data_IF_956838462597
#
_entry.id   IF_956838462597
#
_cell.length_a   1.000
_cell.length_b   1.000
_cell.length_c   1.000
_cell.angle_alpha   90.00
_cell.angle_beta   90.00
_cell.angle_gamma   90.00
#
_symmetry.space_group_name_H-M   'P 1'
#
loop_
_entity.id
_entity.type
_entity.pdbx_description
1 polymer ?
#
# COMPACT_ATOMS: atom_id res chain seq x y z
N UNK A 1 13.73 -24.03 -19.20
CA UNK A 1 13.04 -23.40 -18.08
C UNK A 1 13.85 -22.77 -17.53
N UNK A 2 13.09 -20.96 -17.43
CA UNK A 2 13.61 -20.47 -16.14
C UNK A 2 13.87 -20.57 -14.65
N UNK A 3 14.92 -20.84 -14.19
CA UNK A 3 15.22 -20.64 -12.68
C UNK A 3 13.69 -19.81 -12.15
N UNK A 4 13.01 -20.33 -11.09
CA UNK A 4 12.20 -19.51 -10.35
C UNK A 4 12.64 -18.15 -9.76
N UNK A 5 12.23 -17.06 -9.70
CA UNK A 5 12.50 -16.16 -9.09
C UNK A 5 12.57 -16.34 -7.66
N UNK A 6 13.76 -14.75 -7.03
CA UNK A 6 13.77 -14.85 -5.81
C UNK A 6 11.82 -14.85 -4.72
N UNK A 7 12.10 -15.70 -3.55
CA UNK A 7 10.99 -16.08 -3.00
C UNK A 7 10.46 -14.35 -2.49
N UNK A 8 9.13 -14.07 -2.49
CA UNK A 8 8.55 -13.07 -1.93
C UNK A 8 8.95 -12.84 -0.48
N UNK A 9 9.64 -11.20 -0.05
CA UNK A 9 10.28 -11.13 1.34
C UNK A 9 8.72 -11.07 2.33
N UNK A 10 7.43 -10.47 2.42
CA UNK A 10 6.62 -10.26 3.29
C UNK A 10 6.97 -9.13 3.81
N UNK A 11 7.39 -8.32 3.22
CA UNK A 11 7.20 -6.34 3.71
C UNK A 11 6.43 -6.18 5.03
N UNK A 12 5.16 -6.29 4.61
CA UNK A 12 3.79 -6.17 5.41
C UNK A 12 3.81 -7.55 6.53
N UNK A 13 3.32 -7.42 7.82
CA UNK A 13 2.84 -8.88 8.73
C UNK A 13 1.15 -8.48 8.54
N UNK A 14 0.76 -9.42 8.31
CA UNK A 14 -0.82 -9.73 7.17
C UNK A 14 -1.55 -10.48 9.17
N UNK A 15 -0.85 -10.44 10.18
CA UNK A 15 -1.40 -10.80 11.46
C UNK A 15 -2.63 -9.83 12.26
N UNK A 16 -3.62 -10.14 12.43
CA UNK A 16 -4.84 -9.35 12.65
C UNK A 16 -4.55 -8.65 13.91
N UNK A 17 -4.32 -7.46 13.86
CA UNK A 17 -3.89 -6.41 15.30
C UNK A 17 -4.95 -4.90 15.14
N UNK A 18 -5.46 -4.54 16.25
CA UNK A 18 -6.16 -3.09 15.85
C UNK A 18 -5.49 -2.42 14.77
N UNK A 19 -3.90 -2.29 14.92
CA UNK A 19 -2.83 -0.94 13.87
C UNK A 19 -3.41 -1.24 12.55
N UNK A 20 -2.84 -2.99 12.30
CA UNK A 20 -3.42 -3.91 10.85
C UNK A 20 -4.72 -3.60 11.01
N UNK A 21 -5.79 -3.78 11.27
CA UNK A 21 -7.43 -3.40 11.08
C UNK A 21 -7.40 -1.86 10.40
N UNK A 22 -6.82 -1.17 11.21
CA UNK A 22 -6.95 0.42 10.85
C UNK A 22 -5.84 1.18 9.32
N UNK A 23 -4.81 0.06 9.36
CA UNK A 23 -4.29 0.47 8.18
C UNK A 23 -4.84 -0.47 6.69
N UNK A 24 -5.61 -1.37 6.90
CA UNK A 24 -6.38 -1.95 6.03
C UNK A 24 -7.44 -1.17 5.80
N UNK A 25 -8.04 -0.46 6.43
CA UNK A 25 -9.26 0.24 5.98
C UNK A 25 -8.92 1.39 5.43
N UNK A 26 -7.90 1.77 6.12
CA UNK A 26 -7.37 3.09 5.73
C UNK A 26 -7.32 2.98 3.67
N UNK A 27 -6.20 2.17 4.10
CA UNK A 27 -5.56 1.47 2.80
C UNK A 27 -6.89 1.50 1.48
N UNK A 28 -7.94 0.62 2.28
CA UNK A 28 -9.59 0.58 1.56
C UNK A 28 -9.95 2.01 1.46
N UNK A 29 -10.14 3.07 1.86
CA UNK A 29 -10.64 3.57 1.45
C UNK A 29 -10.04 4.70 0.73
N UNK A 30 -9.05 4.71 0.77
CA UNK A 30 -8.24 5.77 -0.32
C UNK A 30 -6.52 5.44 -0.93
N UNK A 31 -6.11 3.76 -0.75
CA UNK A 31 -5.39 3.59 -1.39
C UNK A 31 -5.33 2.74 -2.59
N UNK A 32 -4.95 2.43 -3.51
CA UNK A 32 -4.34 2.19 -5.05
C UNK A 32 -3.55 0.84 -4.94
N UNK A 33 -4.24 -0.51 -5.53
CA UNK A 33 -3.49 -1.43 -5.94
C UNK A 33 -3.03 -1.11 -7.41
N UNK A 34 -1.53 -1.26 -7.79
CA UNK A 34 -1.19 -1.36 -8.87
C UNK A 34 -1.28 -1.87 -9.72
N UNK A 35 -1.43 -1.81 -11.02
CA UNK A 35 -1.87 -2.80 -12.28
C UNK A 35 -0.93 -3.62 -12.22
N UNK A 36 0.23 -3.48 -11.84
CA UNK A 36 1.29 -4.54 -12.19
C UNK A 36 1.36 -5.59 -11.12
N UNK A 37 0.52 -5.97 -10.57
CA UNK A 37 0.11 -6.69 -9.44
C UNK A 37 0.77 -7.39 -7.86
N UNK A 38 1.47 -6.02 -7.94
CA UNK A 38 2.80 -5.89 -6.70
C UNK A 38 2.88 -4.40 -6.38
N UNK A 39 2.54 -3.92 -6.81
CA UNK A 39 2.65 -2.46 -5.82
C UNK A 39 1.55 -1.59 -5.20
N UNK A 40 1.96 -1.23 -4.06
CA UNK A 40 0.71 -0.36 -3.51
C UNK A 40 0.80 0.74 -3.33
N UNK A 41 -0.12 1.74 -3.28
CA UNK A 41 0.13 3.14 -3.62
C UNK A 41 -0.98 3.87 -2.74
N UNK A 42 -0.83 4.09 -1.73
CA UNK A 42 -1.14 5.42 -0.93
C UNK A 42 -0.65 6.75 -0.66
N UNK A 43 -1.83 7.92 -0.94
CA UNK A 43 -1.46 9.23 -1.37
C UNK A 43 -2.34 10.01 -0.32
N UNK A 44 -2.10 10.94 0.43
CA UNK A 44 -2.78 11.91 1.52
C UNK A 44 -2.07 13.06 1.02
N UNK A 45 -2.91 13.86 1.34
CA UNK A 45 -2.14 15.73 1.74
C UNK A 45 -2.40 15.72 3.47
N UNK A 46 -2.80 14.62 4.33
CA UNK A 46 -2.38 14.38 5.37
C UNK A 46 -1.16 13.73 5.37
N UNK A 47 -0.15 14.99 6.25
CA UNK A 47 1.04 13.75 6.81
C UNK A 47 0.67 12.75 8.01
N UNK A 48 0.45 13.31 9.18
CA UNK A 48 -0.07 11.92 9.98
C UNK A 48 -0.71 11.18 9.15
N UNK A 49 -1.53 11.05 8.68
CA UNK A 49 -2.14 9.88 7.78
C UNK A 49 -1.31 8.45 7.33
N UNK A 50 -0.35 9.81 6.56
CA UNK A 50 0.65 8.69 5.81
C UNK A 50 1.62 8.09 7.30
N UNK A 51 2.19 8.75 8.12
CA UNK A 51 3.29 8.43 8.91
C UNK A 51 2.28 7.40 9.99
N UNK A 52 0.80 7.38 10.39
CA UNK A 52 0.40 6.61 10.95
C UNK A 52 -0.23 5.32 10.27
N UNK A 53 -0.31 5.10 8.67
CA UNK A 53 -0.13 4.29 7.89
C UNK A 53 0.99 3.03 7.79
N UNK A 54 2.46 3.64 8.11
CA UNK A 54 3.73 3.26 7.80
C UNK A 54 3.86 2.86 8.98
N UNK A 55 3.70 3.48 10.01
CA UNK A 55 3.93 2.74 11.49
C UNK A 55 2.71 1.73 11.48
N UNK A 56 1.67 1.85 11.64
CA UNK A 56 0.28 0.68 11.58
C UNK A 56 1.03 -0.78 10.97
N UNK A 57 1.91 -0.63 10.12
CA UNK A 57 2.06 -1.63 9.04
C UNK A 57 3.68 -2.23 9.52
N UNK A 58 4.48 -1.46 10.28
CA UNK A 58 5.64 -1.64 10.47
C UNK A 58 6.47 -1.54 9.50
N UNK A 59 6.21 -0.92 8.43
CA UNK A 59 6.85 -0.54 7.22
C UNK A 59 7.64 0.93 7.24
N UNK A 60 7.95 1.67 8.17
CA UNK A 60 8.98 3.03 8.38
C UNK A 60 10.05 2.68 7.96
N UNK A 61 10.72 1.69 7.12
CA UNK A 61 11.70 1.81 6.52
C UNK A 61 11.30 2.34 4.94
N UNK A 62 10.00 2.24 4.64
CA UNK A 62 9.68 3.04 3.50
C UNK A 62 9.55 4.48 3.68
N UNK A 63 10.11 4.96 2.63
CA UNK A 63 9.96 6.32 2.69
C UNK A 63 9.05 7.43 2.08
N UNK A 64 8.31 7.93 2.89
CA UNK A 64 7.09 8.81 2.65
C UNK A 64 8.09 10.23 1.53
N UNK A 65 7.25 9.91 0.13
CA UNK A 65 7.40 10.94 -0.76
C UNK A 65 6.89 12.13 -0.91
N UNK A 66 7.26 13.09 -1.75
CA UNK A 66 6.43 14.42 -2.58
C UNK A 66 5.70 13.89 -3.35
N UNK A 67 4.57 13.36 -4.16
CA UNK A 67 3.95 13.15 -5.28
C UNK A 67 3.61 14.75 -5.78
N UNK A 68 4.01 14.72 -7.48
CA UNK A 68 3.50 16.22 -7.88
C UNK A 68 2.01 15.47 -8.86
N UNK A 69 1.07 16.43 -8.94
CA UNK A 69 -0.22 16.38 -9.53
C UNK A 69 0.01 16.68 -11.14
N UNK A 70 1.48 17.42 -11.71
CA UNK A 70 1.52 18.59 -12.93
C UNK A 70 0.80 19.33 -12.57
N UNK A 71 0.05 19.56 -11.34
CA UNK A 71 -0.62 21.02 -11.82
C UNK A 71 -0.53 22.25 -10.53
N UNK A 72 0.89 21.93 -10.12
CA UNK A 72 1.47 22.49 -8.73
C UNK A 72 0.85 22.25 -7.49
N UNK A 73 -0.09 20.95 -7.46
CA UNK A 73 -0.36 20.60 -6.18
C UNK A 73 0.33 19.66 -5.72
N UNK A 74 1.11 19.51 -4.65
CA UNK A 74 1.96 18.57 -3.94
C UNK A 74 1.00 17.56 -2.61
N UNK A 75 1.46 16.20 -2.35
CA UNK A 75 0.28 15.65 -1.43
C UNK A 75 1.80 14.31 -1.11
N UNK A 76 1.56 14.36 0.00
CA UNK A 76 2.59 12.83 0.53
C UNK A 76 2.24 11.38 -0.08
N UNK A 77 3.04 10.34 -0.42
CA UNK A 77 2.54 9.19 -1.41
C UNK A 77 3.98 8.08 -0.39
N UNK A 78 3.11 7.10 -0.24
CA UNK A 78 3.99 5.95 0.12
C UNK A 78 3.76 5.01 -0.87
N UNK A 79 4.43 4.28 -1.57
CA UNK A 79 4.59 3.39 -2.81
C UNK A 79 5.86 2.36 -2.06
N UNK A 80 4.86 1.30 -2.09
CA UNK A 80 6.00 0.25 -2.08
C UNK A 80 5.37 -1.54 -2.47
N UNK A 81 6.29 -2.31 -2.81
CA UNK A 81 6.03 -3.61 -3.34
C UNK A 81 5.77 -5.36 -2.38
N UNK A 82 5.00 -5.16 -2.46
CA UNK A 82 4.63 -6.57 -1.39
C UNK A 82 3.40 -7.50 -1.70
N UNK A 83 4.00 -8.43 -3.20
CA UNK A 83 3.17 -9.38 -3.65
C UNK A 83 2.13 -10.61 -2.78
N UNK A 84 2.76 -10.20 -1.30
CA UNK A 84 1.83 -11.02 -0.32
C UNK A 84 0.68 -10.45 0.48
N UNK A 85 1.12 -9.20 0.45
CA UNK A 85 -0.08 -8.38 0.97
C UNK A 85 -0.60 -7.78 0.07
N UNK A 86 -0.38 -7.63 -0.98
CA UNK A 86 -1.04 -7.46 -2.57
C UNK A 86 -2.44 -8.32 -2.71
N UNK A 87 -2.17 -9.81 -2.65
CA UNK A 87 -2.90 -11.24 -2.79
C UNK A 87 -3.84 -11.03 -1.43
N UNK A 88 -3.40 -10.65 -0.53
CA UNK A 88 -4.36 -10.05 0.98
C UNK A 88 -5.25 -9.44 0.30
N UNK A 89 -4.72 -8.42 0.38
CA UNK A 89 -6.09 -7.19 -0.07
C UNK A 89 -6.84 -8.10 -1.34
N UNK A 90 -6.34 -8.17 -2.62
CA UNK A 90 -7.33 -8.86 -3.57
C UNK A 90 -8.33 -9.89 -2.60
N UNK A 91 -7.94 -10.85 -1.95
CA UNK A 91 -8.69 -11.92 -1.66
C UNK A 91 -9.70 -11.40 -0.23
N UNK A 92 -9.16 -10.34 0.26
CA UNK A 92 -10.34 -9.64 1.07
C UNK A 92 -11.30 -8.88 0.52
N UNK A 93 -11.32 -8.78 -1.06
CA UNK A 93 -11.93 -8.29 -2.15
C UNK A 93 -12.00 -6.72 -2.42
N UNK A 94 -10.69 -6.29 -2.01
CA UNK A 94 -10.22 -4.98 -2.76
C UNK A 94 -9.80 -5.47 -3.87
N UNK A 95 -10.37 -5.04 -5.39
CA UNK A 95 -9.56 -5.22 -6.61
C UNK A 95 -9.00 -3.89 -7.16
N UNK A 96 -8.32 -3.79 -7.96
CA UNK A 96 -7.37 -3.46 -8.98
C UNK A 96 -8.63 -2.17 -9.69
N UNK A 97 -8.67 -1.18 -9.42
CA UNK A 97 -9.82 0.00 -10.16
C UNK A 97 -10.85 -0.29 -9.51
N UNK A 98 -10.85 -0.34 -8.52
CA UNK A 98 -12.02 0.01 -6.95
C UNK A 98 -13.02 0.67 -7.98
N UNK A 99 -13.25 1.82 -8.11
CA UNK A 99 -13.74 2.58 -8.72
C UNK A 99 -14.38 2.22 -10.61
N UNK A 100 -14.05 1.11 -11.30
CA UNK A 100 -14.11 0.30 -12.15
C UNK A 100 -15.14 -1.21 -12.05
N UNK A 101 -15.35 -1.37 -10.92
CA UNK A 101 -16.24 -2.37 -10.10
C UNK A 101 -17.31 -2.38 -9.86
#
# INVERSE_FOLDING_TARGET
MAKPGPKPKGVVDITWSPDFAYAVGLFTADGCLSSNGRHLDFTSQDEEQLENFVRCLDIEHVKISEKDNGRGGRCGRVQFGDVLFYSFLEDTGLTTAKSKT
#
